data_IF_271589467113
#
_entry.id   IF_271589467113
#
_cell.length_a   1.000
_cell.length_b   1.000
_cell.length_c   1.000
_cell.angle_alpha   90.00
_cell.angle_beta   90.00
_cell.angle_gamma   90.00
#
_symmetry.space_group_name_H-M   'P 1'
#
loop_
_entity.id
_entity.type
_entity.pdbx_description
1 polymer ?
#
# COMPACT_ATOMS: atom_id res chain seq x y z
N UNK A 1 -22.01 19.68 8.50
CA UNK A 1 -22.26 17.87 8.75
C UNK A 1 -21.52 17.78 9.86
N UNK A 2 -21.27 17.46 11.18
CA UNK A 2 -19.95 16.82 12.46
C UNK A 2 -20.02 15.65 11.76
N UNK A 3 -18.78 15.02 11.28
CA UNK A 3 -18.08 14.06 11.20
C UNK A 3 -18.00 13.60 12.70
N UNK A 4 -18.47 12.31 12.90
CA UNK A 4 -18.66 11.78 14.50
C UNK A 4 -17.30 10.78 14.19
N UNK A 5 -15.83 10.89 14.76
CA UNK A 5 -15.13 10.20 14.85
C UNK A 5 -15.81 8.69 15.69
N UNK A 6 -15.34 7.67 14.79
CA UNK A 6 -15.98 6.32 15.71
C UNK A 6 -14.56 6.26 16.05
N UNK A 7 -14.32 5.50 17.16
CA UNK A 7 -13.18 4.77 17.81
C UNK A 7 -13.36 3.24 17.04
N UNK A 8 -12.04 2.68 16.22
CA UNK A 8 -11.52 1.41 15.68
C UNK A 8 -11.06 0.51 17.34
N UNK A 9 -11.75 -0.37 17.32
CA UNK A 9 -10.76 -1.03 18.43
C UNK A 9 -10.45 -2.39 17.39
N UNK A 10 -8.77 -2.56 17.92
CA UNK A 10 -8.32 -4.10 17.33
C UNK A 10 -8.02 -4.78 18.40
N UNK A 11 -8.83 -6.10 17.95
CA UNK A 11 -8.33 -7.35 18.78
C UNK A 11 -7.06 -8.42 18.48
N UNK A 12 -6.16 -8.70 19.03
CA UNK A 12 -5.52 -9.79 18.65
C UNK A 12 -5.45 -10.58 20.12
N UNK A 13 -5.15 -12.00 19.19
CA UNK A 13 -4.99 -13.11 20.69
C UNK A 13 -4.25 -14.33 20.09
N UNK A 14 -3.36 -14.46 21.09
CA UNK A 14 -2.31 -15.23 20.91
C UNK A 14 -1.82 -16.31 21.40
N UNK A 15 -2.16 -17.96 20.82
CA UNK A 15 -2.52 -19.04 21.90
C UNK A 15 -1.09 -19.20 22.30
N UNK A 16 -0.75 -18.82 23.64
CA UNK A 16 0.94 -19.50 23.85
C UNK A 16 0.70 -20.74 24.53
N UNK A 17 1.67 -21.54 24.31
CA UNK A 17 1.64 -23.29 25.23
C UNK A 17 2.29 -22.67 26.68
N UNK A 18 2.07 -22.98 27.79
CA UNK A 18 2.61 -22.62 28.95
C UNK A 18 3.79 -23.95 28.95
N UNK A 19 4.69 -24.44 28.26
CA UNK A 19 5.89 -24.98 27.94
C UNK A 19 6.92 -24.02 27.52
N UNK A 20 6.15 -23.88 26.45
CA UNK A 20 6.99 -22.46 25.53
C UNK A 20 7.55 -21.20 26.66
N UNK A 21 6.15 -20.60 27.07
CA UNK A 21 6.75 -19.71 28.41
C UNK A 21 7.93 -20.15 29.25
N UNK A 22 7.64 -21.48 29.68
CA UNK A 22 8.37 -21.75 31.03
C UNK A 22 10.04 -22.39 30.06
N UNK A 23 10.15 -22.71 29.23
CA UNK A 23 11.63 -23.01 28.19
C UNK A 23 12.08 -21.92 27.45
N UNK A 24 11.45 -20.75 27.30
CA UNK A 24 12.32 -20.04 26.10
C UNK A 24 13.80 -19.33 27.38
N UNK A 25 14.49 -19.70 26.67
CA UNK A 25 15.62 -19.19 27.24
C UNK A 25 16.06 -17.88 26.39
N UNK A 26 14.93 -17.23 25.69
CA UNK A 26 15.09 -16.02 25.38
C UNK A 26 13.52 -14.99 25.54
N UNK A 27 14.12 -13.60 25.70
CA UNK A 27 13.21 -12.59 26.16
C UNK A 27 12.15 -12.52 25.17
N UNK A 28 10.49 -13.80 25.68
CA UNK A 28 9.41 -13.93 25.54
C UNK A 28 8.51 -12.78 25.17
N UNK A 29 9.22 -11.33 26.44
CA UNK A 29 8.46 -10.26 26.52
C UNK A 29 9.16 -9.43 24.86
N UNK A 30 10.04 -9.16 24.33
CA UNK A 30 10.11 -8.89 23.68
C UNK A 30 9.49 -9.25 22.24
N UNK A 31 9.79 -10.47 22.12
CA UNK A 31 9.13 -11.48 21.07
C UNK A 31 7.59 -10.97 20.80
N UNK A 32 6.97 -10.95 21.94
CA UNK A 32 5.90 -11.06 21.92
C UNK A 32 5.25 -9.65 21.18
N UNK A 33 6.13 -8.92 21.77
CA UNK A 33 5.84 -7.38 21.57
C UNK A 33 6.14 -6.54 20.02
N UNK A 34 7.34 -7.92 19.51
CA UNK A 34 7.48 -7.75 17.70
C UNK A 34 6.61 -8.35 17.22
N UNK A 35 6.28 -9.16 17.35
CA UNK A 35 4.98 -10.17 17.22
C UNK A 35 3.57 -9.31 17.26
N UNK A 36 3.81 -8.58 17.96
CA UNK A 36 2.05 -7.84 18.05
C UNK A 36 2.34 -6.79 17.49
N UNK A 37 3.31 -5.90 17.32
CA UNK A 37 2.99 -4.74 16.68
C UNK A 37 2.98 -4.99 15.08
N UNK A 38 4.25 -6.44 14.76
CA UNK A 38 3.92 -6.80 12.86
C UNK A 38 2.67 -6.98 12.72
N UNK A 39 1.50 -7.90 13.66
CA UNK A 39 0.68 -8.27 13.22
C UNK A 39 -0.21 -7.04 13.31
N UNK A 40 -0.22 -6.42 13.95
CA UNK A 40 -1.17 -4.82 14.14
C UNK A 40 -0.71 -4.34 12.86
N UNK A 41 0.67 -3.68 12.78
CA UNK A 41 0.68 -2.93 11.53
C UNK A 41 0.10 -3.93 10.12
N UNK A 42 0.27 -4.91 10.00
CA UNK A 42 -0.59 -5.80 9.17
C UNK A 42 -2.06 -5.77 8.65
N UNK A 43 -2.66 -5.35 9.68
CA UNK A 43 -4.16 -5.36 9.96
C UNK A 43 -4.66 -3.77 9.48
N UNK A 44 -3.79 -3.00 10.07
CA UNK A 44 -3.53 -1.57 9.73
C UNK A 44 -3.77 -1.25 8.52
N UNK A 45 -2.68 -1.98 7.59
CA UNK A 45 -2.09 -2.14 5.99
C UNK A 45 -2.96 -2.38 5.00
N UNK A 46 -3.64 -3.90 5.69
CA UNK A 46 -4.86 -4.22 5.33
C UNK A 46 -6.16 -3.83 5.01
N UNK A 47 -6.55 -3.10 6.36
CA UNK A 47 -7.83 -2.53 6.44
C UNK A 47 -7.47 -1.11 5.88
N UNK A 48 -6.02 0.04 5.63
CA UNK A 48 -6.34 1.18 4.32
C UNK A 48 -6.58 0.72 3.26
N UNK A 49 -6.57 -0.30 2.75
CA UNK A 49 -6.01 -0.90 1.24
C UNK A 49 -7.26 -1.91 1.15
N UNK A 50 -7.89 -2.43 1.47
CA UNK A 50 -9.03 -3.33 1.73
C UNK A 50 -10.34 -3.05 2.13
N UNK A 51 -9.94 -1.98 3.37
CA UNK A 51 -11.27 -1.88 4.54
C UNK A 51 -12.76 -1.56 4.08
N UNK A 52 -13.97 -2.00 4.64
CA UNK A 52 -15.43 -2.02 4.27
C UNK A 52 -15.69 -0.55 5.12
N UNK A 53 -15.14 0.41 5.71
CA UNK A 53 -15.94 1.25 6.40
C UNK A 53 -16.75 0.97 7.35
N UNK A 54 -16.72 -0.10 7.63
CA UNK A 54 -17.96 -0.67 8.30
C UNK A 54 -17.52 -1.28 9.90
N UNK A 55 -16.84 -1.59 10.41
CA UNK A 55 -16.15 -1.61 11.73
C UNK A 55 -14.38 -1.25 11.54
N UNK A 56 -14.38 -0.71 10.74
CA UNK A 56 -13.00 -0.67 10.13
C UNK A 56 -12.63 0.73 9.60
N UNK A 57 -11.33 1.22 8.93
CA UNK A 57 -11.86 2.04 8.28
C UNK A 57 -11.87 2.19 6.62
N UNK A 58 -12.50 3.29 5.92
CA UNK A 58 -12.61 2.74 4.72
C UNK A 58 -11.32 3.29 3.89
N UNK A 59 -10.99 2.15 2.59
CA UNK A 59 -10.14 1.68 2.16
C UNK A 59 -9.60 3.31 0.95
N UNK A 60 -8.53 2.90 0.81
CA UNK A 60 -8.31 4.13 -0.33
C UNK A 60 -8.60 4.08 -1.40
N UNK A 61 -9.31 2.70 -2.21
CA UNK A 61 -9.52 2.22 -3.30
C UNK A 61 -11.67 2.31 -3.46
N UNK A 62 -11.99 2.87 -2.18
CA UNK A 62 -13.31 2.70 -1.94
C UNK A 62 -13.84 3.61 -3.17
N UNK A 63 -15.18 3.45 -3.86
CA UNK A 63 -15.73 4.07 -4.74
C UNK A 63 -16.11 5.13 -4.62
N UNK A 64 -16.53 5.64 -3.74
CA UNK A 64 -17.26 7.20 -3.08
C UNK A 64 -15.96 7.60 -2.36
N UNK A 65 -15.84 7.35 -1.41
CA UNK A 65 -15.36 7.65 -0.11
C UNK A 65 -13.35 7.95 -0.17
N UNK A 66 -13.17 7.18 -1.08
CA UNK A 66 -11.71 6.61 -1.47
C UNK A 66 -10.62 7.64 -2.01
N UNK A 67 -9.74 7.42 -2.81
CA UNK A 67 -9.01 8.27 -3.80
C UNK A 67 -9.60 8.42 -5.20
N UNK A 68 -9.39 9.84 -5.76
CA UNK A 68 -10.31 10.08 -7.23
C UNK A 68 -9.75 8.80 -8.03
N UNK A 69 -10.36 8.50 -9.00
CA UNK A 69 -9.66 7.44 -9.95
C UNK A 69 -9.71 8.65 -11.59
N UNK A 70 -8.39 8.54 -11.75
CA UNK A 70 -7.93 9.43 -12.37
C UNK A 70 -8.22 8.85 -14.33
N UNK A 71 -8.35 7.78 -14.00
CA UNK A 71 -8.02 6.72 -15.34
C UNK A 71 -8.74 5.43 -15.48
N UNK A 72 -9.56 4.82 -15.95
CA UNK A 72 -9.75 3.53 -15.79
C UNK A 72 -9.15 2.55 -17.24
N UNK A 73 -8.16 1.87 -17.30
CA UNK A 73 -7.62 1.38 -18.69
C UNK A 73 -8.24 -0.37 -18.30
N UNK A 74 -8.27 -0.90 -19.53
CA UNK A 74 -8.28 -2.36 -19.90
C UNK A 74 -6.74 -3.40 -20.12
N UNK A 75 -5.86 -2.60 -20.88
CA UNK A 75 -4.48 -2.22 -21.16
C UNK A 75 -3.61 -1.13 -20.80
N UNK A 76 -2.54 -1.74 -19.56
CA UNK A 76 -1.82 -0.42 -18.89
C UNK A 76 -0.46 0.04 -20.03
N UNK A 77 -0.54 1.47 -20.37
CA UNK A 77 0.27 1.41 -21.53
C UNK A 77 1.22 2.99 -20.86
N UNK A 78 2.37 3.33 -21.03
CA UNK A 78 3.22 4.27 -20.87
C UNK A 78 2.98 5.47 -20.47
N UNK A 79 1.57 5.83 -21.45
CA UNK A 79 1.21 7.00 -21.58
C UNK A 79 0.23 7.29 -20.65
N UNK A 80 -0.61 6.18 -20.08
CA UNK A 80 -1.37 5.68 -19.11
C UNK A 80 -1.10 6.54 -17.43
N UNK A 81 0.23 6.24 -17.48
CA UNK A 81 1.41 6.58 -16.42
C UNK A 81 1.82 7.89 -16.38
N UNK A 82 1.50 8.47 -17.84
CA UNK A 82 1.95 9.87 -17.60
C UNK A 82 1.10 10.89 -17.81
N UNK A 83 -0.66 10.59 -17.90
CA UNK A 83 -1.84 10.90 -17.92
C UNK A 83 -1.56 10.73 -16.03
N UNK A 84 -1.74 9.97 -15.90
CA UNK A 84 -1.95 9.57 -14.46
C UNK A 84 -0.81 10.57 -13.57
N UNK A 85 0.05 11.12 -14.11
CA UNK A 85 0.86 11.88 -13.15
C UNK A 85 0.54 13.25 -13.49
N UNK A 86 -0.11 13.69 -14.46
CA UNK A 86 -0.15 14.71 -15.01
C UNK A 86 -1.80 14.66 -14.48
N UNK A 87 -2.70 14.05 -14.24
CA UNK A 87 -4.37 14.43 -13.52
C UNK A 87 -3.88 14.90 -11.81
N UNK A 88 -2.83 14.44 -11.62
CA UNK A 88 -2.34 15.35 -9.67
C UNK A 88 -2.32 16.65 -9.89
N UNK A 89 -2.10 17.17 -9.54
CA UNK A 89 -2.51 19.15 -9.29
C UNK A 89 -0.91 19.01 -8.80
N UNK A 90 -0.44 20.27 -9.65
CA UNK A 90 0.97 20.45 -9.79
C UNK A 90 1.48 20.51 -7.94
N UNK A 91 1.11 21.31 -7.33
CA UNK A 91 1.09 21.66 -5.80
C UNK A 91 1.32 20.10 -4.83
N UNK A 92 0.60 19.09 -5.49
CA UNK A 92 0.82 17.88 -4.65
C UNK A 92 1.90 16.75 -5.02
N UNK A 93 1.75 16.97 -6.58
CA UNK A 93 2.89 16.17 -7.49
C UNK A 93 4.39 16.26 -7.00
N UNK A 94 4.73 17.16 -6.07
CA UNK A 94 6.20 17.35 -5.76
C UNK A 94 6.29 16.38 -4.57
N UNK A 95 5.54 16.14 -3.79
CA UNK A 95 5.64 14.74 -2.89
C UNK A 95 5.35 13.31 -2.89
N UNK A 96 4.36 13.57 -4.36
CA UNK A 96 4.01 12.59 -4.55
C UNK A 96 5.32 11.28 -4.94
N UNK A 97 4.48 9.57 -4.46
CA UNK A 97 5.20 8.62 -4.85
C UNK A 97 3.94 7.45 -5.80
N UNK A 98 4.58 6.91 -6.03
CA UNK A 98 3.33 5.48 -6.95
C UNK A 98 3.24 4.29 -5.97
N UNK A 99 2.56 3.91 -5.86
CA UNK A 99 2.42 3.12 -4.95
C UNK A 99 1.49 1.68 -5.90
N UNK A 100 2.16 0.73 -5.71
CA UNK A 100 1.83 -0.46 -6.92
C UNK A 100 2.02 -1.68 -6.06
N UNK A 101 1.07 -2.60 -6.65
CA UNK A 101 1.67 -4.27 -6.72
C UNK A 101 2.68 -5.10 -7.44
N UNK A 102 3.18 -5.80 -7.12
CA UNK A 102 4.17 -6.06 -8.40
C UNK A 102 3.74 -6.59 -9.17
N UNK A 103 2.52 -6.92 -9.57
CA UNK A 103 2.15 -7.37 -11.12
C UNK A 103 1.88 -6.03 -11.77
N UNK A 104 1.63 -5.09 -11.52
CA UNK A 104 1.95 -3.75 -12.00
C UNK A 104 3.31 -3.25 -12.23
N UNK A 105 4.09 -3.41 -11.40
CA UNK A 105 4.99 -3.04 -11.93
C UNK A 105 6.13 -3.73 -12.47
N UNK A 106 5.59 -5.54 -12.75
CA UNK A 106 6.41 -6.34 -13.56
C UNK A 106 5.36 -6.05 -15.33
N UNK A 107 4.27 -5.25 -15.25
CA UNK A 107 3.76 -4.75 -16.52
C UNK A 107 4.79 -3.93 -17.40
N UNK A 108 4.60 -2.48 -16.24
CA UNK A 108 5.47 -1.40 -16.10
C UNK A 108 7.01 -1.53 -16.98
N UNK A 109 7.51 -2.30 -16.19
CA UNK A 109 9.07 -2.88 -16.36
C UNK A 109 9.42 -3.44 -17.87
N UNK A 110 8.10 -4.17 -18.38
CA UNK A 110 8.32 -4.85 -19.82
C UNK A 110 7.80 -4.08 -20.64
N UNK A 111 7.27 -2.78 -20.38
CA UNK A 111 6.73 -1.58 -21.58
C UNK A 111 8.43 -1.49 -22.50
N UNK A 112 8.59 -1.44 -23.90
CA UNK A 112 9.30 -0.48 -24.26
C UNK A 112 8.43 0.34 -25.66
N UNK A 113 9.81 1.01 -25.76
CA UNK A 113 9.60 2.07 -27.09
C UNK A 113 9.85 0.91 -28.38
N UNK A 114 10.16 2.01 -29.33
CA UNK A 114 9.97 0.75 -31.02
C UNK A 114 10.86 0.66 -31.41
N UNK A 115 12.16 0.81 -30.55
CA UNK A 115 13.18 0.21 -30.98
C UNK A 115 13.63 -0.89 -29.98
N UNK A 116 12.89 -1.00 -29.07
CA UNK A 116 13.10 -2.35 -28.02
C UNK A 116 13.77 -2.22 -26.77
N UNK A 117 13.83 -0.83 -26.31
CA UNK A 117 14.27 -0.36 -25.09
C UNK A 117 13.04 -0.15 -24.14
N UNK A 118 13.31 -0.32 -22.67
CA UNK A 118 12.70 -0.75 -21.53
C UNK A 118 12.51 0.88 -21.48
N UNK A 119 10.96 1.53 -21.13
CA UNK A 119 10.33 2.85 -20.94
C UNK A 119 11.11 3.22 -19.29
N UNK A 120 10.95 2.00 -18.60
CA UNK A 120 11.42 2.30 -16.95
C UNK A 120 12.93 1.94 -16.89
N UNK A 121 13.52 2.83 -16.60
CA UNK A 121 14.93 2.89 -16.61
C UNK A 121 15.17 2.23 -15.07
N UNK A 122 16.27 0.61 -15.39
CA UNK A 122 16.15 0.48 -14.21
C UNK A 122 17.47 -0.04 -13.36
N UNK A 123 17.73 1.56 -13.42
CA UNK A 123 18.93 1.91 -12.47
C UNK A 123 18.11 2.50 -11.58
N UNK A 124 16.61 3.17 -10.99
CA UNK A 124 16.28 3.61 -10.01
C UNK A 124 15.05 2.87 -10.00
N UNK A 125 14.40 3.01 -8.68
CA UNK A 125 12.76 2.44 -8.62
C UNK A 125 12.11 3.58 -8.83
N UNK A 126 12.51 4.50 -9.82
CA UNK A 126 11.54 5.84 -9.75
C UNK A 126 10.84 5.80 -11.18
N UNK A 127 9.68 6.34 -11.26
CA UNK A 127 9.25 6.57 -12.26
C UNK A 127 8.85 8.07 -12.59
N UNK A 128 9.08 8.78 -13.52
CA UNK A 128 9.35 10.48 -13.75
C UNK A 128 9.08 10.96 -12.73
N UNK A 129 10.80 10.16 -12.05
CA UNK A 129 11.36 11.02 -11.19
C UNK A 129 10.74 10.62 -9.36
N UNK A 130 9.98 10.16 -9.49
CA UNK A 130 8.79 10.23 -8.10
C UNK A 130 9.46 7.84 -7.89
N UNK A 131 9.42 7.83 -6.36
CA UNK A 131 9.49 6.88 -5.99
C UNK A 131 8.64 5.57 -5.97
N UNK A 132 9.09 4.82 -6.36
CA UNK A 132 7.93 3.38 -6.31
C UNK A 132 7.80 2.85 -5.08
N UNK A 133 6.70 2.11 -4.32
CA UNK A 133 6.46 1.69 -3.23
C UNK A 133 5.71 0.22 -3.68
#
# INVERSE_FOLDING_TARGET
MKKRLKAISWHLSLPLDEDFVNDAGFDIEKYLTQKLGKSFGKAEDNAFINGTGADEPTDILHDTDGAETALAVETLTYDDVICLYFSVDKEYRRNGIWLMNDKTALVLRKLKDNNGNYLWNQANDTILGKQVI
#
